data_IF_263609796669
#
_entry.id   IF_263609796669
#
_cell.length_a   1.000
_cell.length_b   1.000
_cell.length_c   1.000
_cell.angle_alpha   90.00
_cell.angle_beta   90.00
_cell.angle_gamma   90.00
#
_symmetry.space_group_name_H-M   'P 1'
#
loop_
_entity.id
_entity.type
_entity.pdbx_description
1 polymer ?
#
# COMPACT_ATOMS: atom_id res chain seq x y z
N UNK A 1 53.06 15.28 -31.69
CA UNK A 1 52.41 15.38 -30.08
C UNK A 1 51.34 15.54 -29.48
N UNK A 2 50.54 14.02 -29.75
CA UNK A 2 48.91 14.64 -30.08
C UNK A 2 47.99 13.68 -29.55
N UNK A 3 48.25 12.76 -28.33
CA UNK A 3 47.92 11.12 -28.05
C UNK A 3 47.19 11.68 -26.66
N UNK A 4 47.82 12.41 -26.12
CA UNK A 4 47.47 12.51 -24.45
C UNK A 4 46.30 13.74 -24.39
N UNK A 5 46.05 14.49 -24.85
CA UNK A 5 44.73 15.58 -24.88
C UNK A 5 43.25 14.71 -25.13
N UNK A 6 43.59 13.55 -25.97
CA UNK A 6 42.40 13.04 -26.86
C UNK A 6 41.73 11.94 -26.00
N UNK A 7 42.76 11.02 -24.93
CA UNK A 7 42.60 10.36 -23.93
C UNK A 7 41.87 11.01 -22.61
N UNK A 8 42.36 12.08 -22.51
CA UNK A 8 41.74 12.81 -21.21
C UNK A 8 40.67 13.59 -21.30
N UNK A 9 39.96 14.00 -22.57
CA UNK A 9 38.62 14.21 -23.13
C UNK A 9 37.73 12.81 -23.16
N UNK A 10 38.25 11.79 -23.39
CA UNK A 10 37.31 10.50 -23.95
C UNK A 10 37.30 9.77 -21.40
N UNK A 11 38.19 10.10 -21.40
CA UNK A 11 37.92 9.80 -19.48
C UNK A 11 36.86 10.52 -18.87
N UNK A 12 36.74 11.88 -19.08
CA UNK A 12 36.03 13.16 -18.74
C UNK A 12 34.56 12.64 -19.55
N UNK A 13 34.55 11.97 -20.24
CA UNK A 13 32.99 12.11 -20.52
C UNK A 13 32.11 10.91 -20.55
N UNK A 14 33.25 9.48 -20.22
CA UNK A 14 32.90 8.32 -19.56
C UNK A 14 33.09 8.22 -17.71
N UNK A 15 33.59 9.70 -17.11
CA UNK A 15 33.44 10.01 -16.03
C UNK A 15 31.80 10.72 -15.59
N UNK A 16 31.43 11.58 -16.44
CA UNK A 16 30.23 12.08 -16.39
C UNK A 16 28.88 10.99 -16.77
N UNK A 17 28.95 10.05 -17.18
CA UNK A 17 28.10 8.78 -17.27
C UNK A 17 27.92 8.17 -16.00
N UNK A 18 28.01 8.95 -14.80
CA UNK A 18 27.63 8.07 -13.25
C UNK A 18 26.05 7.83 -13.86
N UNK A 19 25.94 7.11 -14.42
CA UNK A 19 24.58 6.24 -13.46
C UNK A 19 23.53 7.35 -12.76
N UNK A 20 22.53 8.18 -14.06
CA UNK A 20 21.61 8.32 -13.45
C UNK A 20 20.93 7.01 -12.85
N UNK A 21 20.61 6.72 -11.23
CA UNK A 21 19.75 5.61 -11.21
C UNK A 21 18.03 6.26 -11.88
N UNK A 22 17.65 5.02 -12.90
CA UNK A 22 16.13 5.73 -13.95
C UNK A 22 15.39 6.30 -12.41
N UNK A 23 14.69 7.98 -13.00
CA UNK A 23 14.12 8.36 -11.73
C UNK A 23 13.24 7.70 -10.97
N UNK A 24 12.83 7.37 -9.75
CA UNK A 24 11.82 6.46 -9.22
C UNK A 24 10.82 6.72 -9.46
N UNK A 25 9.50 5.74 -10.32
CA UNK A 25 8.76 6.83 -11.12
C UNK A 25 7.82 6.63 -9.83
N UNK A 26 7.60 7.69 -9.53
CA UNK A 26 6.58 8.38 -8.23
C UNK A 26 5.14 8.00 -8.75
N UNK A 27 4.70 7.69 -7.42
CA UNK A 27 2.80 7.21 -7.31
C UNK A 27 2.97 6.40 -7.79
N UNK A 28 4.17 4.95 -7.90
CA UNK A 28 4.21 3.45 -8.10
C UNK A 28 3.16 2.68 -6.39
N UNK A 29 2.67 1.90 -6.32
CA UNK A 29 1.75 2.27 -5.06
C UNK A 29 2.57 0.55 -4.85
N UNK A 30 3.55 -0.13 -5.44
CA UNK A 30 4.05 -1.20 -4.88
C UNK A 30 4.76 -0.85 -3.44
N UNK A 31 5.13 -1.70 -2.75
CA UNK A 31 6.09 -1.84 -1.46
C UNK A 31 4.87 -1.18 -0.54
N UNK A 32 5.76 -0.93 0.95
CA UNK A 32 5.17 -0.89 1.79
C UNK A 32 4.52 0.82 2.68
N UNK A 33 3.53 1.22 3.26
CA UNK A 33 2.79 1.92 3.57
C UNK A 33 2.67 1.73 4.79
N UNK A 34 2.32 2.98 5.59
CA UNK A 34 1.84 3.20 7.06
C UNK A 34 0.57 4.28 7.08
N UNK A 35 -0.84 3.73 7.55
CA UNK A 35 -1.50 5.09 7.31
C UNK A 35 -1.22 5.62 9.08
N UNK A 36 -1.89 6.90 9.16
CA UNK A 36 -2.18 7.23 10.53
C UNK A 36 -2.74 6.96 11.59
N UNK A 37 -3.23 5.58 11.75
CA UNK A 37 -3.62 4.92 12.55
C UNK A 37 -2.48 3.53 13.01
N UNK A 38 -1.47 3.87 12.24
CA UNK A 38 -0.46 2.86 12.05
C UNK A 38 -0.61 1.44 11.68
N UNK A 39 -2.06 0.92 10.93
CA UNK A 39 -2.02 0.09 9.99
C UNK A 39 -0.96 0.17 8.94
N UNK A 40 -0.60 -1.30 8.71
CA UNK A 40 0.09 -1.39 7.56
C UNK A 40 -0.26 -1.83 6.46
N UNK A 41 0.33 -1.90 5.46
CA UNK A 41 0.22 -2.52 3.99
C UNK A 41 0.74 -2.49 2.77
N UNK A 42 1.07 -3.36 2.27
CA UNK A 42 2.06 -4.27 1.46
C UNK A 42 1.49 -4.74 0.01
N UNK A 43 1.60 -3.48 -1.08
CA UNK A 43 1.03 -3.98 -2.38
C UNK A 43 2.38 -4.51 -2.90
N UNK A 44 1.82 -5.52 -3.99
CA UNK A 44 2.77 -6.03 -4.94
C UNK A 44 3.48 -5.28 -6.16
N UNK A 45 4.42 -5.59 -6.48
CA UNK A 45 4.47 -5.58 -8.09
C UNK A 45 3.07 -4.74 -8.96
N UNK A 46 2.64 -4.31 -9.49
CA UNK A 46 1.41 -3.92 -10.46
C UNK A 46 1.80 -4.64 -11.62
N UNK A 47 0.52 -5.28 -12.22
CA UNK A 47 0.62 -5.62 -13.46
C UNK A 47 0.33 -4.32 -14.63
N UNK A 48 0.85 -4.52 -15.97
CA UNK A 48 0.62 -4.40 -16.47
C UNK A 48 -0.87 -3.21 -17.08
N UNK A 49 -1.72 -3.57 -16.47
CA UNK A 49 -3.11 -3.42 -16.21
C UNK A 49 -3.44 -2.51 -15.58
N UNK A 50 -2.83 -2.33 -14.63
CA UNK A 50 -2.80 -1.51 -13.14
C UNK A 50 -3.32 -2.14 -12.20
N UNK A 51 -3.95 -3.47 -12.17
CA UNK A 51 -4.16 -4.30 -11.28
C UNK A 51 -3.50 -4.91 -10.21
N UNK A 52 -3.49 -4.71 -8.99
CA UNK A 52 -2.22 -5.02 -7.69
C UNK A 52 -2.96 -5.75 -6.82
N UNK A 53 -2.48 -7.13 -5.82
CA UNK A 53 -2.71 -7.97 -4.94
C UNK A 53 -1.93 -6.97 -3.93
N UNK A 54 -1.64 -7.62 -2.58
CA UNK A 54 -0.90 -7.82 -1.17
C UNK A 54 -1.82 -8.01 -0.50
N UNK A 55 -1.33 -7.31 1.09
CA UNK A 55 -1.47 -7.66 2.28
C UNK A 55 -2.14 -6.47 3.13
N UNK A 56 -3.01 -6.74 3.83
CA UNK A 56 -3.43 -5.38 4.57
C UNK A 56 -2.83 -6.00 6.20
N UNK A 57 -2.81 -4.93 7.15
CA UNK A 57 -2.75 -5.48 8.90
C UNK A 57 -3.46 -4.16 9.63
N UNK A 58 -4.38 -4.27 9.56
CA UNK A 58 -4.91 -3.44 11.00
C UNK A 58 -4.51 -2.85 12.22
N UNK A 59 -4.43 -1.95 12.68
CA UNK A 59 -4.36 -1.76 13.71
C UNK A 59 -5.31 -1.72 14.84
N UNK A 60 -6.02 -1.16 14.44
CA UNK A 60 -7.70 -1.28 14.52
C UNK A 60 -8.33 -2.37 14.71
N UNK A 61 -9.73 -2.97 15.35
CA UNK A 61 -10.26 -3.86 15.06
C UNK A 61 -11.67 -3.76 15.48
N UNK A 62 -12.87 -3.65 14.97
CA UNK A 62 -14.28 -3.03 15.07
C UNK A 62 -14.63 -3.97 16.49
N UNK A 63 -14.37 -5.19 16.46
CA UNK A 63 -14.91 -6.10 17.45
C UNK A 63 -14.19 -5.97 18.88
N UNK A 64 -12.57 -5.33 18.64
CA UNK A 64 -11.46 -5.67 19.39
C UNK A 64 -10.90 -7.26 19.49
N UNK A 65 -11.56 -7.82 18.29
CA UNK A 65 -10.78 -9.39 18.31
C UNK A 65 -9.28 -9.14 17.74
N UNK A 66 -8.31 -9.92 17.90
CA UNK A 66 -6.95 -10.00 17.39
C UNK A 66 -6.81 -9.67 15.74
N UNK A 67 -6.31 -8.63 15.41
CA UNK A 67 -6.29 -8.26 13.87
C UNK A 67 -5.37 -9.54 13.39
N UNK A 68 -5.15 -9.47 12.11
CA UNK A 68 -4.60 -10.37 11.81
C UNK A 68 -4.23 -10.08 9.92
N UNK A 69 -3.45 -10.15 9.79
CA UNK A 69 -2.86 -10.20 7.63
C UNK A 69 -4.27 -10.64 6.65
N UNK A 70 -4.74 -9.53 6.23
CA UNK A 70 -5.54 -9.79 5.06
C UNK A 70 -5.22 -9.50 4.02
N UNK A 71 -5.90 -10.18 2.87
CA UNK A 71 -5.62 -10.09 1.53
C UNK A 71 -5.92 -8.89 0.85
N UNK A 72 -5.80 -8.00 0.31
CA UNK A 72 -5.90 -6.85 -0.42
C UNK A 72 -5.99 -7.15 -1.92
N UNK A 73 -6.75 -6.95 -3.03
CA UNK A 73 -6.52 -6.31 -4.06
C UNK A 73 -7.39 -5.10 -4.58
N UNK A 74 -6.85 -5.21 -6.24
CA UNK A 74 -6.92 -3.59 -6.39
C UNK A 74 -6.79 -3.39 -7.66
N UNK A 75 -6.88 -1.77 -8.38
CA UNK A 75 -6.51 -1.07 -9.23
C UNK A 75 -5.65 0.34 -9.22
N UNK A 76 -5.21 0.40 -9.81
CA UNK A 76 -4.49 2.10 -10.27
C UNK A 76 -4.68 2.90 -11.41
N UNK A 77 -5.31 3.47 -11.57
CA UNK A 77 -5.53 4.24 -13.34
C UNK A 77 -4.21 4.61 -13.51
N UNK A 78 -3.79 4.46 -14.98
CA UNK A 78 -2.61 5.05 -15.24
C UNK A 78 -2.26 6.29 -15.15
N UNK A 79 -1.47 6.62 -15.10
CA UNK A 79 -1.38 8.22 -15.02
C UNK A 79 -1.24 8.50 -16.40
N UNK A 80 -2.44 9.45 -16.09
CA UNK A 80 -2.71 10.46 -17.44
C UNK A 80 -2.34 11.92 -17.60
N UNK A 81 -2.51 12.43 -18.57
CA UNK A 81 -1.78 13.92 -18.77
C UNK A 81 -1.97 14.71 -17.91
N UNK A 82 -3.19 14.87 -16.73
CA UNK A 82 -3.88 15.93 -16.22
C UNK A 82 -3.88 15.77 -14.36
N UNK A 83 -2.86 14.61 -14.05
CA UNK A 83 -3.24 14.20 -12.51
C UNK A 83 -1.71 13.64 -11.94
N UNK A 84 -1.76 12.64 -11.04
CA UNK A 84 -1.56 11.48 -10.01
C UNK A 84 -2.45 10.59 -10.06
N UNK A 85 -2.16 9.39 -9.96
CA UNK A 85 -2.95 8.07 -10.51
C UNK A 85 -4.15 8.08 -8.94
N UNK A 86 -5.76 7.47 -9.46
CA UNK A 86 -5.96 7.46 -8.47
C UNK A 86 -6.05 6.07 -8.79
N UNK A 87 -7.39 5.71 -7.28
CA UNK A 87 -6.47 3.69 -7.33
C UNK A 87 -8.13 3.65 -6.42
N UNK A 88 -8.47 2.20 -6.53
CA UNK A 88 -8.95 1.54 -5.71
C UNK A 88 -8.64 0.46 -5.00
N UNK A 89 -8.99 -0.40 -4.16
CA UNK A 89 -8.80 -1.88 -3.49
C UNK A 89 -9.57 -2.24 -2.29
N UNK A 90 -10.30 -3.60 -2.40
CA UNK A 90 -10.68 -4.31 -1.15
C UNK A 90 -10.09 -4.86 -0.39
N UNK A 91 -9.65 -4.94 0.80
CA UNK A 91 -9.93 -6.15 1.86
C UNK A 91 -10.74 -6.82 2.61
N UNK A 92 -10.29 -7.90 2.63
CA UNK A 92 -11.09 -9.13 2.86
C UNK A 92 -10.66 -9.84 4.62
N UNK A 93 -11.00 -9.44 5.31
CA UNK A 93 -11.00 -9.90 6.64
C UNK A 93 -11.23 -11.23 6.93
N UNK A 94 -10.79 -11.86 6.20
CA UNK A 94 -11.41 -13.60 5.89
C UNK A 94 -10.47 -13.80 7.37
N UNK A 95 -9.73 -13.98 7.73
CA UNK A 95 -9.56 -14.54 8.93
C UNK A 95 -9.62 -14.35 10.40
N UNK A 96 -10.31 -13.06 10.56
CA UNK A 96 -10.98 -12.53 11.84
C UNK A 96 -12.52 -11.93 12.07
N UNK A 97 -12.61 -11.78 10.89
CA UNK A 97 -13.74 -11.17 10.35
C UNK A 97 -14.58 -11.31 9.55
N UNK A 98 -16.49 -11.14 9.36
CA UNK A 98 -16.53 -11.54 7.85
C UNK A 98 -16.98 -10.16 7.22
N UNK A 99 -16.46 -8.93 7.56
CA UNK A 99 -16.65 -7.66 7.42
C UNK A 99 -15.79 -7.43 5.80
N UNK A 100 -15.79 -6.51 5.16
CA UNK A 100 -14.43 -6.26 3.77
C UNK A 100 -14.71 -4.84 4.34
N UNK A 101 -13.34 -4.32 3.53
CA UNK A 101 -13.37 -2.86 3.19
C UNK A 101 -13.01 -2.35 2.12
N UNK A 102 -13.42 -1.52 1.82
CA UNK A 102 -13.19 -1.03 0.54
C UNK A 102 -12.48 0.40 0.69
N UNK A 103 -11.16 0.53 -0.61
CA UNK A 103 -10.61 2.20 0.23
C UNK A 103 -10.42 2.65 -1.70
N UNK A 104 -11.08 3.95 -1.59
CA UNK A 104 -10.71 4.66 -2.94
C UNK A 104 -9.67 5.68 -2.14
N UNK A 105 -9.14 6.13 -3.08
CA UNK A 105 -8.30 7.38 -3.38
C UNK A 105 -7.16 7.53 -4.66
N UNK A 106 -5.96 8.90 -4.27
CA UNK A 106 -5.08 8.92 -5.01
C UNK A 106 -4.07 9.37 -4.09
N UNK A 107 -2.64 8.85 -5.25
CA UNK A 107 -1.43 9.21 -4.49
C UNK A 107 -0.99 10.59 -4.35
N UNK A 108 -0.29 11.47 -4.15
CA UNK A 108 0.68 12.56 -4.21
C UNK A 108 1.87 12.66 -3.99
N UNK A 109 2.60 13.73 -4.29
CA UNK A 109 3.74 13.83 -4.28
C UNK A 109 4.04 15.33 -4.23
N UNK A 110 5.08 15.49 -2.79
CA UNK A 110 5.18 16.80 -2.81
C UNK A 110 6.03 17.65 -3.31
N UNK A 111 6.60 18.37 -3.38
CA UNK A 111 7.47 19.59 -3.96
C UNK A 111 9.07 18.80 -2.95
N UNK A 112 9.04 17.89 -2.08
CA UNK A 112 10.41 17.54 -1.50
C UNK A 112 10.14 15.89 -2.23
N UNK A 113 9.20 15.50 -2.80
CA UNK A 113 9.34 14.20 -3.59
C UNK A 113 8.67 13.17 -2.38
N UNK A 114 8.08 13.41 -1.46
CA UNK A 114 7.49 12.70 -0.61
C UNK A 114 6.25 11.89 -0.86
N UNK A 115 5.67 10.54 -1.11
CA UNK A 115 4.31 10.37 -1.38
C UNK A 115 3.74 10.51 -0.38
N UNK A 116 2.15 10.38 -0.38
CA UNK A 116 1.22 10.38 0.26
C UNK A 116 0.13 9.61 -0.49
N UNK A 117 -0.81 8.57 0.30
CA UNK A 117 -1.74 7.98 -0.07
C UNK A 117 -3.07 9.00 0.51
N UNK A 118 -4.11 9.58 -0.11
CA UNK A 118 -5.18 9.97 0.45
C UNK A 118 -6.28 9.75 -0.05
N UNK A 119 -6.52 8.36 1.08
CA UNK A 119 -7.55 7.56 0.76
C UNK A 119 -8.88 8.06 1.95
N UNK A 120 -10.12 7.37 1.11
CA UNK A 120 -11.62 7.23 1.99
C UNK A 120 -11.87 5.79 2.11
N UNK A 121 -12.62 5.30 3.00
CA UNK A 121 -13.09 3.90 2.72
C UNK A 121 -14.12 3.30 3.54
N UNK A 122 -14.99 2.36 2.97
CA UNK A 122 -16.18 1.80 3.61
C UNK A 122 -15.93 1.11 3.94
N UNK A 123 -16.22 0.37 5.42
CA UNK A 123 -15.99 -1.32 5.77
C UNK A 123 -17.65 -1.42 5.82
N UNK A 124 -17.76 -2.35 5.50
CA UNK A 124 -18.95 -3.37 5.13
C UNK A 124 -19.29 -4.55 6.34
N UNK A 125 -20.45 -4.27 7.30
CA UNK A 125 -20.03 -5.25 8.04
C UNK A 125 -21.15 -6.61 7.38
N UNK A 126 -21.17 -7.91 8.08
CA UNK A 126 -21.91 -8.39 7.58
C UNK A 126 -23.43 -8.53 8.65
N UNK A 127 -24.73 -8.42 8.56
CA UNK A 127 -25.87 -8.65 8.97
C UNK A 127 -26.53 -9.98 9.09
N UNK A 128 -27.31 -9.65 9.59
CA UNK A 128 -28.41 -11.27 9.50
C UNK A 128 -29.60 -10.98 8.50
N UNK A 129 -30.13 -9.66 8.91
CA UNK A 129 -31.06 -9.43 7.37
C UNK A 129 -31.07 -8.33 6.93
N UNK A 130 -31.92 -8.15 6.03
CA UNK A 130 -32.13 -6.39 5.54
C UNK A 130 -32.33 -5.37 6.17
N UNK A 131 -33.08 -5.42 7.32
CA UNK A 131 -33.15 -4.66 8.28
C UNK A 131 -32.21 -4.06 8.90
N UNK A 132 -31.21 -5.22 8.90
CA UNK A 132 -30.31 -4.80 9.48
C UNK A 132 -29.25 -3.82 8.83
N UNK A 133 -29.06 -3.82 7.61
CA UNK A 133 -28.27 -3.26 6.53
C UNK A 133 -27.64 -1.61 6.68
N UNK A 134 -29.28 -1.07 7.25
CA UNK A 134 -28.78 0.48 7.58
C UNK A 134 -27.75 0.76 8.37
N UNK A 135 -27.44 0.05 9.58
CA UNK A 135 -25.84 0.14 10.09
C UNK A 135 -24.98 -0.46 9.91
N UNK A 136 -24.89 -1.07 9.02
CA UNK A 136 -24.06 -2.53 8.17
C UNK A 136 -22.35 -1.50 7.46
N UNK A 137 -22.76 0.10 7.88
CA UNK A 137 -21.77 0.50 6.48
C UNK A 137 -21.04 1.34 7.40
N UNK A 138 -19.87 1.70 8.01
CA UNK A 138 -19.06 2.60 8.24
C UNK A 138 -18.14 3.04 7.39
N UNK A 139 -17.58 4.21 7.81
CA UNK A 139 -17.54 5.77 6.25
C UNK A 139 -16.43 6.04 7.20
N UNK A 140 -14.25 6.17 6.87
CA UNK A 140 -13.78 7.07 7.37
C UNK A 140 -12.53 7.57 5.84
N UNK A 141 -11.44 7.95 6.93
CA UNK A 141 -10.19 8.53 5.68
C UNK A 141 -9.22 8.35 6.29
N UNK A 142 -8.60 7.68 5.53
CA UNK A 142 -6.65 7.26 5.85
C UNK A 142 -5.51 8.28 5.31
N UNK A 143 -4.92 8.58 5.98
CA UNK A 143 -3.69 8.89 4.83
C UNK A 143 -2.38 7.95 5.23
N UNK A 144 -2.10 7.87 4.21
CA UNK A 144 -0.45 6.98 4.08
C UNK A 144 0.48 7.42 3.57
N UNK A 145 1.32 7.11 4.47
CA UNK A 145 2.78 7.43 4.05
C UNK A 145 4.00 6.29 3.66
N UNK A 146 4.59 6.31 2.73
CA UNK A 146 5.97 5.59 2.43
C UNK A 146 6.30 5.05 3.69
N UNK A 147 7.06 3.64 3.92
CA UNK A 147 8.03 3.20 4.62
C UNK A 147 9.35 2.81 3.88
N UNK A 148 10.27 3.20 4.60
CA UNK A 148 11.58 1.91 4.29
C UNK A 148 11.58 1.26 4.09
N UNK A 149 11.74 0.08 3.15
CA UNK A 149 11.68 -1.08 3.02
C UNK A 149 12.97 -1.48 3.13
N UNK A 150 13.40 -2.42 4.63
CA UNK A 150 14.53 -3.50 4.83
C UNK A 150 13.96 -4.39 4.29
N UNK A 151 14.62 -4.92 3.44
CA UNK A 151 14.57 -6.03 2.56
C UNK A 151 14.08 -7.47 3.33
N UNK A 152 12.92 -7.96 3.21
CA UNK A 152 12.46 -9.01 3.78
C UNK A 152 10.82 -9.03 4.04
N UNK A 153 10.32 -10.27 4.59
CA UNK A 153 9.08 -10.31 4.26
C UNK A 153 8.60 -9.62 5.72
N UNK A 154 7.89 -8.16 5.86
CA UNK A 154 7.62 -7.23 6.79
C UNK A 154 6.42 -7.56 7.00
N UNK A 155 5.00 -7.51 6.85
CA UNK A 155 4.06 -7.97 7.21
C UNK A 155 4.00 -9.02 8.17
N UNK A 156 3.94 -10.20 8.01
CA UNK A 156 4.25 -11.69 8.70
C UNK A 156 4.84 -11.50 10.26
N UNK A 157 6.41 -10.93 10.04
CA UNK A 157 6.81 -10.82 10.92
C UNK A 157 6.43 -9.62 12.10
N UNK A 158 5.11 -8.67 11.79
CA UNK A 158 5.27 -7.68 12.50
C UNK A 158 3.83 -7.85 13.11
N UNK A 159 2.94 -9.24 12.71
CA UNK A 159 1.94 -9.48 13.27
C UNK A 159 1.97 -9.86 14.64
N UNK A 160 0.89 -9.45 15.82
CA UNK A 160 0.84 -9.81 17.20
C UNK A 160 0.65 -11.52 17.18
N UNK A 161 1.13 -12.20 17.72
CA UNK A 161 0.43 -13.30 18.28
C UNK A 161 -0.71 -13.14 18.72
N UNK A 162 -1.80 -13.99 18.31
CA UNK A 162 -3.14 -13.78 18.33
C UNK A 162 -3.05 -15.18 19.57
N UNK A 163 -3.31 -14.67 21.05
CA UNK A 163 -3.80 -15.65 21.72
C UNK A 163 -4.74 -16.54 21.22
N UNK A 164 -4.95 -18.29 21.14
CA UNK A 164 -5.86 -18.32 20.83
C UNK A 164 -6.98 -18.52 22.11
N UNK A 165 -8.12 -17.75 21.34
CA UNK A 165 -9.22 -17.53 22.60
C UNK A 165 -9.41 -19.07 22.19
N UNK A 166 -9.62 -20.01 24.10
CA UNK A 166 -9.75 -21.45 24.12
C UNK A 166 -11.24 -21.60 23.69
N UNK A 167 -11.88 -22.16 22.65
CA UNK A 167 -13.50 -22.66 22.33
C UNK A 167 -13.53 -23.16 23.58
N UNK A 168 -14.91 -22.73 24.28
CA UNK A 168 -15.58 -23.46 25.40
C UNK A 168 -15.90 -24.44 24.63
N UNK A 169 -15.52 -25.66 25.16
CA UNK A 169 -15.62 -27.13 24.82
C UNK A 169 -17.39 -27.28 24.90
N UNK A 170 -17.39 -28.87 24.06
CA UNK A 170 -19.06 -29.24 24.27
C UNK A 170 -19.93 -29.03 25.44
#
# INVERSE_FOLDING_TARGET
>A
MGGGAFVLVLALAVALAKSAAPAERKCQLSGLWRNDQDSLMEISMLRDNGDFHGQYLTRVTVSGGCAQVSPLRGAQQQLGGEGWPTFAFTVRWDKFSNATTAFVGQCFVDAGGKETLSTMWLLREAVGSLEEDWKATRVGRNVFTRKRTTKGKILPSLSPPCEAVSSPGP
#
